data_IF_660505199826
#
_entry.id   IF_660505199826
#
_cell.length_a   1.000
_cell.length_b   1.000
_cell.length_c   1.000
_cell.angle_alpha   90.00
_cell.angle_beta   90.00
_cell.angle_gamma   90.00
#
_symmetry.space_group_name_H-M   'P 1'
#
loop_
_entity.id
_entity.type
_entity.pdbx_description
1 polymer ?
#
# COMPACT_ATOMS: atom_id res chain seq x y z
N UNK A 1 0.25 8.20 6.52
CA UNK A 1 0.71 9.55 5.14
C UNK A 1 -0.62 9.04 4.39
N UNK A 2 -1.66 9.74 4.07
CA UNK A 2 -2.34 9.43 2.54
C UNK A 2 -2.25 8.98 1.45
N UNK A 3 -0.99 9.35 0.69
CA UNK A 3 -0.35 8.99 -0.53
C UNK A 3 -0.34 7.61 -0.46
N UNK A 4 0.71 6.95 1.06
CA UNK A 4 0.49 5.64 1.36
C UNK A 4 -0.93 4.82 0.90
N UNK A 5 -1.49 5.50 1.72
CA UNK A 5 -3.06 5.10 1.78
C UNK A 5 -3.35 4.44 0.14
N UNK A 6 -3.38 5.26 -0.75
CA UNK A 6 -4.03 5.72 -2.38
C UNK A 6 -2.92 4.59 -2.89
N UNK A 7 -1.84 4.39 -2.69
CA UNK A 7 -0.96 3.11 -3.30
C UNK A 7 -1.51 1.60 -2.62
N UNK A 8 -1.83 1.53 -1.21
CA UNK A 8 -2.47 0.68 -0.87
C UNK A 8 -3.88 0.23 -1.73
N UNK A 9 -4.61 1.08 -1.41
CA UNK A 9 -5.50 0.98 -2.51
C UNK A 9 -5.31 0.94 -3.90
N UNK A 10 -4.89 1.25 -4.46
CA UNK A 10 -3.93 0.46 -5.80
C UNK A 10 -3.89 -1.44 -6.01
N UNK A 11 -2.83 -1.11 -4.94
CA UNK A 11 -2.29 -2.95 -4.92
C UNK A 11 -3.51 -3.61 -4.36
N UNK A 12 -4.19 -2.98 -3.64
CA UNK A 12 -5.00 -3.51 -3.42
C UNK A 12 -6.66 -4.32 -4.41
N UNK A 13 -6.85 -3.63 -5.46
CA UNK A 13 -7.56 -3.95 -6.29
C UNK A 13 -6.77 -4.85 -7.24
N UNK A 14 -5.42 -5.35 -7.39
CA UNK A 14 -5.03 -6.48 -7.54
C UNK A 14 -5.09 -7.45 -6.93
N UNK A 15 -5.17 -7.40 -5.74
CA UNK A 15 -4.72 -8.63 -4.80
C UNK A 15 -5.48 -8.91 -3.68
N UNK A 16 -6.76 -8.17 -3.41
CA UNK A 16 -8.07 -8.09 -2.48
C UNK A 16 -7.60 -8.11 -1.13
N UNK A 17 -6.71 -7.83 -0.40
CA UNK A 17 -6.29 -8.01 0.73
C UNK A 17 -6.40 -6.65 1.91
N UNK A 18 -6.99 -5.57 1.53
CA UNK A 18 -8.35 -4.71 2.46
C UNK A 18 -9.32 -5.47 3.05
N UNK A 19 -9.75 -5.67 4.63
CA UNK A 19 -10.91 -5.84 4.63
C UNK A 19 -11.67 -4.82 5.23
N UNK A 20 -11.06 -3.58 5.97
CA UNK A 20 -12.01 -2.21 5.92
C UNK A 20 -11.18 -1.48 5.50
N UNK A 21 -11.90 -0.10 5.38
CA UNK A 21 -11.10 1.32 5.28
C UNK A 21 -11.90 1.68 6.61
N UNK A 22 -11.23 2.38 7.61
CA UNK A 22 -11.45 3.10 8.50
C UNK A 22 -11.51 4.67 8.48
N UNK A 23 -10.58 5.18 8.29
CA UNK A 23 -10.64 6.52 8.48
C UNK A 23 -8.78 7.30 7.27
N UNK A 24 -9.03 8.17 6.78
CA UNK A 24 -7.95 8.60 6.08
C UNK A 24 -6.70 7.87 6.52
N UNK A 25 -5.95 7.57 7.42
CA UNK A 25 -5.16 7.04 7.55
C UNK A 25 -4.73 5.43 8.58
N UNK A 26 -6.07 4.80 9.02
CA UNK A 26 -5.65 3.42 8.75
C UNK A 26 -6.56 2.51 8.10
N UNK A 27 -5.84 1.37 7.36
CA UNK A 27 -6.91 0.18 7.04
C UNK A 27 -6.55 -0.66 7.63
N UNK A 28 -7.59 -1.63 7.94
CA UNK A 28 -7.48 -3.39 8.08
C UNK A 28 -7.20 -4.12 6.98
N UNK A 29 -6.53 -4.90 7.17
CA UNK A 29 -5.93 -5.51 6.03
C UNK A 29 -5.42 -6.78 6.38
N UNK A 30 -6.13 -8.57 5.98
CA UNK A 30 -5.86 -9.59 6.09
C UNK A 30 -4.29 -9.68 6.60
N UNK A 31 -3.85 -10.49 8.07
CA UNK A 31 -2.67 -10.93 8.55
C UNK A 31 -1.91 -11.28 7.67
N UNK A 32 -2.46 -12.47 6.88
CA UNK A 32 -1.25 -13.57 6.08
C UNK A 32 -1.26 -12.50 5.10
N UNK A 33 -1.20 -11.02 5.08
CA UNK A 33 -1.20 -10.65 3.74
C UNK A 33 0.23 -9.32 3.90
N UNK A 34 0.07 -8.92 5.55
CA UNK A 34 0.85 -8.42 5.97
C UNK A 34 2.18 -8.01 5.21
N UNK A 35 2.91 -9.17 5.31
CA UNK A 35 4.32 -9.41 4.78
C UNK A 35 4.64 -8.89 3.54
N UNK A 36 3.73 -9.62 2.57
CA UNK A 36 3.55 -9.34 0.85
C UNK A 36 3.23 -7.68 1.31
N UNK A 37 2.53 -7.23 1.49
CA UNK A 37 2.37 -5.99 1.13
C UNK A 37 2.99 -4.81 1.97
N UNK A 38 3.51 -5.28 2.46
CA UNK A 38 4.77 -4.76 3.40
C UNK A 38 6.11 -4.48 1.90
N UNK A 39 6.57 -5.61 2.11
CA UNK A 39 7.16 -6.10 0.65
C UNK A 39 6.98 -5.42 -0.71
N UNK A 40 5.83 -5.23 -1.23
CA UNK A 40 5.57 -4.59 -2.24
C UNK A 40 5.63 -2.99 -2.15
N UNK A 41 5.45 -2.93 -1.20
CA UNK A 41 5.05 -1.04 -0.79
C UNK A 41 6.08 -0.82 -0.57
N UNK A 42 6.83 -1.24 -0.20
CA UNK A 42 8.61 -0.42 -0.16
C UNK A 42 9.16 -0.45 -1.70
N UNK A 43 8.70 -1.26 -2.63
CA UNK A 43 9.33 -1.72 -3.75
C UNK A 43 8.60 -0.36 -4.62
N UNK A 44 7.40 -0.42 -4.14
CA UNK A 44 6.20 0.84 -5.24
C UNK A 44 6.42 2.54 -4.65
N UNK A 45 7.47 2.49 -2.92
CA UNK A 45 7.55 3.76 -2.84
C UNK A 45 9.54 3.94 -3.39
N UNK A 46 10.24 3.70 -3.64
CA UNK A 46 11.48 3.32 -4.04
C UNK A 46 11.58 3.62 -5.56
N UNK A 47 10.52 2.47 -6.48
CA UNK A 47 11.01 3.38 -7.62
C UNK A 47 9.63 4.63 -7.81
N UNK A 48 8.86 5.32 -7.24
CA UNK A 48 8.83 6.67 -7.01
C UNK A 48 9.84 7.37 -6.73
N UNK A 49 10.68 7.02 -5.40
CA UNK A 49 11.79 8.03 -5.01
C UNK A 49 12.83 8.20 -6.28
N UNK A 50 12.75 7.15 -7.16
CA UNK A 50 13.72 6.83 -8.56
C UNK A 50 13.40 8.16 -9.26
N UNK A 51 11.74 7.89 -9.13
CA UNK A 51 11.51 8.99 -10.57
C UNK A 51 11.24 10.69 -10.50
N UNK A 52 11.56 10.76 -8.87
CA UNK A 52 11.72 12.18 -8.65
C UNK A 52 13.16 12.91 -8.45
N UNK A 53 14.15 12.24 -9.57
CA UNK A 53 15.57 12.61 -9.08
C UNK A 53 15.91 12.83 -10.75
N UNK A 54 14.89 12.79 -11.84
CA UNK A 54 15.85 12.51 -13.25
C UNK A 54 15.20 13.90 -13.75
#
# INVERSE_FOLDING_TARGET
DPAVKEILIAMNEKSNFIIEDLDDYHLVIKADEEYRVRRELEVELEKNTYSLEA
#
